data_IF_391537078771
#
_entry.id   IF_391537078771
#
_cell.length_a   1.000
_cell.length_b   1.000
_cell.length_c   1.000
_cell.angle_alpha   90.00
_cell.angle_beta   90.00
_cell.angle_gamma   90.00
#
_symmetry.space_group_name_H-M   'P 1'
#
loop_
_entity.id
_entity.type
_entity.pdbx_description
1 polymer ?
#
# COMPACT_ATOMS: atom_id res chain seq x y z
N UNK A 1 5.43 -7.67 -20.89
CA UNK A 1 4.77 -7.06 -19.40
C UNK A 1 3.66 -7.65 -19.21
N UNK A 2 3.69 -7.85 -17.84
CA UNK A 2 2.29 -8.43 -17.15
C UNK A 2 1.12 -7.32 -17.62
N UNK A 3 -0.11 -7.99 -17.87
CA UNK A 3 -1.13 -7.17 -18.39
C UNK A 3 -2.31 -6.41 -16.95
N UNK A 4 -1.87 -6.28 -15.63
CA UNK A 4 -1.89 -5.92 -14.86
C UNK A 4 -3.30 -4.67 -14.37
N UNK A 5 -3.16 -3.47 -15.61
CA UNK A 5 -3.83 -2.16 -16.32
C UNK A 5 -4.87 -2.98 -16.97
N UNK A 6 -4.71 -3.92 -17.72
CA UNK A 6 -5.81 -4.41 -18.54
C UNK A 6 -6.97 -5.53 -17.82
N UNK A 7 -5.86 -6.46 -17.04
CA UNK A 7 -7.17 -6.89 -15.80
C UNK A 7 -7.71 -6.05 -14.80
N UNK A 8 -7.26 -5.48 -14.46
CA UNK A 8 -8.09 -4.45 -13.54
C UNK A 8 -8.56 -3.17 -14.53
N UNK A 9 -8.85 -2.79 -15.69
CA UNK A 9 -9.94 -2.10 -16.48
C UNK A 9 -10.80 -3.22 -16.73
N UNK A 10 -10.83 -4.43 -16.71
CA UNK A 10 -11.98 -5.52 -17.33
C UNK A 10 -12.63 -6.23 -15.79
N UNK A 11 -12.45 -5.34 -15.03
CA UNK A 11 -13.18 -6.00 -13.70
C UNK A 11 -12.47 -7.31 -13.07
N UNK A 12 -11.62 -8.02 -13.32
CA UNK A 12 -10.52 -8.78 -12.81
C UNK A 12 -9.82 -8.12 -11.75
N UNK A 13 -9.93 -8.68 -10.18
CA UNK A 13 -9.28 -8.38 -9.01
C UNK A 13 -7.76 -8.78 -9.24
N UNK A 14 -7.34 -7.69 -9.41
CA UNK A 14 -5.48 -7.72 -9.11
C UNK A 14 -5.06 -7.18 -8.33
N UNK A 15 -3.67 -7.22 -7.45
CA UNK A 15 -2.90 -6.91 -6.68
C UNK A 15 -1.59 -6.97 -6.10
N UNK A 16 -0.56 -6.34 -5.76
CA UNK A 16 1.00 -6.57 -6.07
C UNK A 16 1.30 -7.20 -4.77
N UNK A 17 2.40 -7.67 -5.04
CA UNK A 17 3.27 -8.28 -3.34
C UNK A 17 4.49 -8.32 -3.25
N UNK A 18 5.30 -8.51 -2.30
CA UNK A 18 6.90 -8.79 -2.58
C UNK A 18 7.32 -9.75 -3.10
N UNK A 19 6.64 -11.00 -3.73
CA UNK A 19 7.19 -12.22 -3.59
C UNK A 19 8.60 -12.65 -2.15
N UNK A 20 9.96 -11.74 -2.60
CA UNK A 20 10.79 -11.84 -1.78
C UNK A 20 11.60 -10.85 -1.03
N UNK A 21 11.87 -11.14 0.09
CA UNK A 21 13.33 -10.64 0.84
C UNK A 21 14.49 -11.12 1.35
N UNK A 22 15.51 -10.65 0.56
CA UNK A 22 17.02 -11.33 0.89
C UNK A 22 16.83 -12.69 1.08
N UNK A 23 16.04 -13.23 -0.16
CA UNK A 23 16.38 -15.15 -0.12
C UNK A 23 17.20 -15.48 -1.76
N UNK A 24 17.43 -16.36 -2.05
CA UNK A 24 18.19 -16.79 -3.37
C UNK A 24 17.93 -16.32 -4.61
N UNK A 25 16.68 -15.74 -4.77
CA UNK A 25 15.66 -15.20 -6.08
C UNK A 25 15.67 -13.58 -5.93
N UNK A 26 15.84 -12.44 -4.93
CA UNK A 26 15.67 -11.31 -4.64
C UNK A 26 16.63 -10.97 -3.50
N UNK A 27 17.69 -10.41 -3.73
CA UNK A 27 18.64 -9.94 -2.58
C UNK A 27 18.57 -8.77 -1.80
N UNK A 28 17.74 -8.21 -2.30
CA UNK A 28 17.03 -6.86 -1.80
C UNK A 28 15.54 -6.90 -0.86
N UNK A 29 15.08 -6.46 -0.28
CA UNK A 29 13.73 -6.04 0.19
C UNK A 29 13.98 -5.52 1.88
N UNK A 30 12.58 -5.22 2.42
CA UNK A 30 12.70 -4.47 3.38
C UNK A 30 11.01 -4.33 4.03
N UNK A 31 10.34 -4.99 3.39
CA UNK A 31 9.07 -5.10 3.97
C UNK A 31 8.41 -4.24 3.63
N UNK A 32 8.81 -3.28 2.95
CA UNK A 32 7.62 -1.55 2.45
C UNK A 32 6.80 -1.95 0.89
N UNK A 33 5.93 -2.42 0.99
CA UNK A 33 4.88 -2.82 -0.14
C UNK A 33 4.42 -1.19 -0.83
N UNK A 34 4.79 -0.05 0.03
CA UNK A 34 4.82 1.21 -1.10
C UNK A 34 5.79 0.76 -2.12
N UNK A 35 6.67 0.35 -2.08
CA UNK A 35 8.10 0.46 -3.01
C UNK A 35 7.66 -0.48 -4.09
N UNK A 36 6.73 -1.77 -3.64
CA UNK A 36 6.17 -2.50 -4.97
C UNK A 36 5.33 -1.99 -5.51
N UNK A 37 4.42 -0.80 -5.04
CA UNK A 37 3.17 -0.37 -5.32
C UNK A 37 3.94 0.73 -6.32
N UNK A 38 4.86 1.25 -6.28
CA UNK A 38 5.81 2.48 -7.02
C UNK A 38 6.52 1.35 -8.14
N UNK A 39 6.31 0.74 -8.15
CA UNK A 39 7.55 -0.21 -8.91
C UNK A 39 6.56 -0.45 -10.13
N UNK A 40 5.08 -1.31 -9.80
CA UNK A 40 4.06 -1.81 -10.42
C UNK A 40 3.39 -1.16 -11.09
N UNK A 41 3.48 0.46 -10.31
CA UNK A 41 2.53 1.40 -11.58
C UNK A 41 3.44 1.66 -12.77
N UNK A 42 4.56 2.19 -12.28
CA UNK A 42 5.95 2.24 -13.35
C UNK A 42 5.92 1.11 -14.48
N UNK A 43 5.63 -0.08 -14.20
CA UNK A 43 6.21 -1.22 -15.66
C UNK A 43 5.10 -1.70 -16.02
N UNK A 44 3.99 -1.09 -15.25
CA UNK A 44 2.39 -1.81 -15.95
C UNK A 44 1.76 -0.61 -16.55
N UNK A 45 2.69 0.85 -16.51
CA UNK A 45 1.79 1.81 -17.01
C UNK A 45 0.57 2.07 -16.60
N UNK A 46 0.10 2.16 -15.55
CA UNK A 46 -0.40 2.68 -14.47
C UNK A 46 -0.24 3.71 -13.64
N UNK A 47 0.46 4.78 -14.29
CA UNK A 47 0.56 6.15 -14.00
C UNK A 47 -0.08 7.13 -14.69
N UNK A 48 -1.45 6.67 -15.27
CA UNK A 48 -2.39 7.87 -15.64
C UNK A 48 -3.00 8.33 -14.08
N UNK A 49 -3.77 9.66 -14.12
CA UNK A 49 -4.25 10.64 -13.05
C UNK A 49 -5.34 9.93 -12.43
N UNK A 50 -6.24 9.43 -13.14
CA UNK A 50 -7.18 7.95 -12.73
C UNK A 50 -6.26 6.81 -11.82
N UNK A 51 -5.26 6.30 -12.53
CA UNK A 51 -4.67 5.22 -11.21
C UNK A 51 -4.29 5.76 -10.29
N UNK A 52 -3.24 6.69 -10.56
CA UNK A 52 -2.97 7.28 -8.98
C UNK A 52 -3.88 7.88 -8.03
N UNK A 53 -5.42 7.91 -8.53
CA UNK A 53 -6.21 8.61 -7.31
C UNK A 53 -6.79 7.47 -6.23
N UNK A 54 -6.65 6.21 -7.21
CA UNK A 54 -7.10 5.09 -6.24
C UNK A 54 -5.35 4.11 -6.25
N UNK A 55 -4.55 4.18 -6.44
CA UNK A 55 -3.73 2.84 -6.52
C UNK A 55 -3.27 2.40 -5.22
N UNK A 56 -3.68 2.87 -3.99
CA UNK A 56 -3.62 2.02 -2.96
C UNK A 56 -4.56 0.75 -2.81
N UNK A 57 -5.15 0.96 -3.31
CA UNK A 57 -6.46 -0.41 -3.83
C UNK A 57 -5.60 -1.86 -4.33
N UNK A 58 -4.47 -1.69 -5.07
CA UNK A 58 -3.95 -2.99 -5.35
C UNK A 58 -2.98 -3.27 -4.03
N UNK A 59 -2.65 -2.69 -3.01
CA UNK A 59 -1.94 -3.31 -1.99
C UNK A 59 -3.03 -3.40 -0.74
N UNK A 60 -4.39 -2.73 -0.68
CA UNK A 60 -4.81 -3.27 0.05
C UNK A 60 -6.35 -3.80 -0.39
N UNK A 61 -7.42 -3.28 -0.87
CA UNK A 61 -8.51 -4.11 -0.73
C UNK A 61 -8.77 -5.07 -1.74
N UNK A 62 -8.44 -4.91 -2.90
CA UNK A 62 -7.83 -5.85 -3.66
C UNK A 62 -6.95 -7.06 -3.74
N UNK A 63 -6.15 -7.21 -2.79
CA UNK A 63 -5.02 -7.93 -2.05
C UNK A 63 -6.37 -8.59 -0.29
N UNK A 64 -7.19 -7.94 -0.07
CA UNK A 64 -7.77 -8.09 0.83
C UNK A 64 -9.04 -9.47 0.44
N UNK A 65 -9.33 -8.92 -0.67
CA UNK A 65 -10.07 -9.83 -1.57
C UNK A 65 -9.61 -10.54 -1.78
N UNK A 66 -8.26 -10.42 -2.30
CA UNK A 66 -7.42 -12.02 -3.02
C UNK A 66 -7.18 -12.93 -1.81
N UNK A 67 -7.06 -12.76 -0.38
CA UNK A 67 -6.98 -13.36 0.61
C UNK A 67 -8.76 -13.55 1.49
N UNK A 68 -9.53 -13.32 0.59
CA UNK A 68 -10.98 -13.43 1.44
C UNK A 68 -11.48 -13.17 2.64
N UNK A 69 -10.76 -11.94 2.62
CA UNK A 69 -10.79 -11.01 4.12
C UNK A 69 -12.21 -11.29 4.89
N UNK A 70 -12.99 -10.94 3.92
CA UNK A 70 -14.61 -10.38 3.91
C UNK A 70 -14.74 -9.23 4.92
N UNK A 71 -15.49 -9.50 6.06
CA UNK A 71 -15.83 -8.36 6.70
C UNK A 71 -14.56 -8.35 7.95
N UNK A 72 -13.87 -9.09 8.21
CA UNK A 72 -12.64 -8.94 9.05
C UNK A 72 -11.54 -7.50 8.30
N UNK A 73 -11.77 -7.41 7.28
CA UNK A 73 -11.31 -6.24 6.70
C UNK A 73 -11.86 -4.64 6.41
N UNK A 74 -11.54 -3.73 6.23
CA UNK A 74 -11.39 -2.16 5.66
C UNK A 74 -12.46 -1.60 6.92
N UNK A 75 -12.26 -0.29 6.62
CA UNK A 75 -12.87 0.59 7.92
C UNK A 75 -14.37 0.54 7.73
N UNK A 76 -15.49 -0.02 8.76
CA UNK A 76 -16.43 -0.01 8.16
C UNK A 76 -17.09 -0.28 9.81
N UNK A 77 -18.02 0.42 10.55
CA UNK A 77 -18.24 0.28 11.64
C UNK A 77 -18.98 -1.59 11.61
N UNK A 78 -18.55 -2.32 12.50
CA UNK A 78 -18.95 -3.61 13.23
C UNK A 78 -17.37 -4.45 13.10
N UNK A 79 -16.64 -3.72 12.19
CA UNK A 79 -15.32 -4.76 11.45
C UNK A 79 -13.86 -4.67 12.46
N UNK A 80 -13.23 -5.17 12.76
CA UNK A 80 -12.12 -5.14 13.25
C UNK A 80 -11.30 -4.00 13.54
N UNK A 81 -11.04 -3.33 14.84
CA UNK A 81 -10.18 -1.85 14.56
C UNK A 81 -9.25 -2.28 14.39
N UNK A 82 -8.34 -2.73 13.01
CA UNK A 82 -7.01 -2.78 12.92
C UNK A 82 -7.20 -2.07 11.33
N UNK A 83 -5.99 -0.85 11.27
CA UNK A 83 -6.20 0.39 10.70
C UNK A 83 -4.63 1.05 10.70
N UNK A 84 -4.42 2.18 9.74
CA UNK A 84 -2.90 2.20 9.35
C UNK A 84 -3.43 4.00 9.62
N UNK A 85 -2.53 5.06 10.36
CA UNK A 85 -2.19 6.50 10.10
C UNK A 85 -1.16 6.90 9.35
N UNK A 86 -1.06 7.10 7.71
CA UNK A 86 -0.21 7.20 7.00
C UNK A 86 0.19 8.50 7.02
N UNK A 87 1.81 8.65 7.05
CA UNK A 87 2.08 10.66 6.47
C UNK A 87 1.47 10.77 5.50
N UNK A 88 0.57 10.97 4.95
CA UNK A 88 0.02 11.57 3.41
C UNK A 88 -1.49 11.69 3.41
N UNK A 89 -2.26 12.55 2.54
CA UNK A 89 -3.42 12.79 2.75
C UNK A 89 -4.12 12.26 1.16
N UNK A 90 -3.74 11.82 0.73
CA UNK A 90 -4.47 11.10 -0.45
C UNK A 90 -3.40 9.21 -1.40
N UNK A 91 -3.79 8.81 -2.27
CA UNK A 91 -3.59 7.67 -2.62
C UNK A 91 -1.98 8.27 -3.12
N UNK A 92 -1.89 9.21 -4.05
CA UNK A 92 -1.19 9.75 -4.76
C UNK A 92 0.05 10.38 -4.33
N UNK A 93 -0.40 10.66 -3.23
CA UNK A 93 0.71 11.64 -2.23
C UNK A 93 1.38 10.61 -1.52
N UNK A 94 0.53 9.46 -0.95
CA UNK A 94 0.92 8.71 -0.32
C UNK A 94 1.93 7.65 -1.22
N UNK A 95 1.76 7.40 -2.62
CA UNK A 95 3.03 6.92 -3.33
C UNK A 95 4.11 7.36 -3.93
N UNK A 96 3.80 8.81 -4.17
CA UNK A 96 4.67 9.56 -4.37
C UNK A 96 6.11 10.43 -3.27
N UNK A 97 5.31 10.04 -2.13
CA UNK A 97 6.58 10.18 -1.09
C UNK A 97 6.72 8.93 -0.57
N UNK A 98 6.61 8.02 -1.04
CA UNK A 98 6.54 6.77 -0.03
C UNK A 98 6.16 7.44 1.71
N UNK A 99 5.37 7.30 1.83
CA UNK A 99 4.68 7.89 2.67
C UNK A 99 5.01 6.62 3.93
N UNK A 100 5.84 7.49 4.88
CA UNK A 100 5.68 6.09 6.58
C UNK A 100 4.53 6.41 7.13
N UNK A 101 4.07 5.10 7.58
CA UNK A 101 3.25 4.61 8.59
C UNK A 101 3.21 5.23 9.84
N UNK A 102 2.98 6.48 10.17
CA UNK A 102 2.83 6.69 11.90
C UNK A 102 2.83 6.37 12.43
N UNK A 103 1.07 5.58 12.70
CA UNK A 103 0.79 4.92 13.66
C UNK A 103 -0.15 3.17 13.08
N UNK A 104 0.10 2.38 13.81
CA UNK A 104 -0.81 1.01 13.83
C UNK A 104 -1.28 0.74 14.66
N UNK A 105 -2.78 0.79 14.41
CA UNK A 105 -3.72 0.22 15.19
C UNK A 105 -4.16 -1.27 15.06
N UNK A 106 -4.58 -2.55 15.76
CA UNK A 106 -4.64 -3.89 15.96
C UNK A 106 -5.65 -3.99 17.11
N UNK A 107 -6.77 -4.33 16.53
CA UNK A 107 -7.85 -4.77 17.30
C UNK A 107 -8.08 -3.71 18.75
N UNK A 108 -8.11 -2.39 18.30
CA UNK A 108 -8.03 -1.48 18.77
C UNK A 108 -7.11 -1.48 19.77
N UNK A 109 -5.59 -1.18 19.68
CA UNK A 109 -4.54 -1.14 20.46
C UNK A 109 -3.54 -0.46 19.52
N UNK A 110 -3.09 0.29 19.81
CA UNK A 110 -1.47 1.06 19.44
C UNK A 110 -0.69 -0.12 19.13
N UNK A 111 0.20 -0.65 18.36
CA UNK A 111 1.03 -1.41 18.39
C UNK A 111 2.43 -0.69 17.90
N UNK A 112 2.46 0.44 16.56
CA UNK A 112 3.38 1.22 16.32
C UNK A 112 2.85 2.18 16.22
N UNK A 113 4.21 3.58 17.02
CA UNK A 113 4.03 5.06 16.87
C UNK A 113 5.34 5.35 16.32
N UNK A 114 5.69 6.35 15.31
CA UNK A 114 6.21 7.17 14.51
C UNK A 114 5.97 8.61 15.13
N UNK A 115 6.79 9.52 14.97
CA UNK A 115 6.66 10.35 15.07
C UNK A 115 6.99 11.25 13.29
N UNK A 116 6.36 12.41 12.76
CA UNK A 116 6.39 12.57 11.64
C UNK A 116 7.86 12.94 11.26
N UNK A 117 8.61 12.85 10.38
CA UNK A 117 9.79 13.23 9.48
C UNK A 117 10.18 14.92 10.18
N UNK A 118 11.03 15.52 11.00
CA UNK A 118 11.87 16.83 11.04
C UNK A 118 12.93 16.94 10.55
N UNK A 119 13.39 17.88 9.14
CA UNK A 119 14.73 18.56 9.04
C UNK A 119 14.57 19.51 10.03
N UNK A 120 15.97 19.83 10.08
CA UNK A 120 16.68 20.92 10.79
C UNK A 120 17.66 21.35 9.70
N UNK A 121 17.62 22.93 9.59
CA UNK A 121 18.38 23.94 9.39
C UNK A 121 19.26 24.77 9.91
N UNK A 122 20.24 24.39 10.58
CA UNK A 122 21.16 25.11 11.63
C UNK A 122 21.58 26.46 10.74
N UNK A 123 21.62 27.71 11.97
CA UNK A 123 21.95 28.82 11.04
C UNK A 123 23.81 28.68 10.59
#
# INVERSE_FOLDING_TARGET
>A
MTRVAELDRAGINVCFAQDSIQDPWYPLGNGNIMRILDAGLHICHMLGYEDLQRCLDLITDNSARALCLGDNYGLAEGRPANLLILDAENDYDAVRRQAKVLTSIRHGKIILQRQPEQIRYPA
#
